data_IF_144177851597
#
_entry.id   IF_144177851597
#
_cell.length_a   1.000
_cell.length_b   1.000
_cell.length_c   1.000
_cell.angle_alpha   90.00
_cell.angle_beta   90.00
_cell.angle_gamma   90.00
#
_symmetry.space_group_name_H-M   'P 1'
#
loop_
_entity.id
_entity.type
_entity.pdbx_description
1 polymer ?
#
# COMPACT_ATOMS: atom_id res chain seq x y z
N UNK A 1 2.60 4.98 2.88
CA UNK A 1 3.39 4.29 3.67
C UNK A 1 4.45 5.28 4.23
N UNK A 2 5.54 5.79 3.57
CA UNK A 2 7.03 6.51 4.13
C UNK A 2 6.10 7.29 5.29
N UNK A 3 4.87 8.03 5.61
CA UNK A 3 4.86 8.74 6.93
C UNK A 3 4.52 7.76 7.88
N UNK A 4 4.49 6.35 7.85
CA UNK A 4 4.36 5.58 8.59
C UNK A 4 5.46 4.40 9.15
N UNK A 5 6.43 4.50 7.84
CA UNK A 5 7.24 3.35 8.48
C UNK A 5 8.44 4.09 9.44
N UNK A 6 8.71 4.78 9.70
CA UNK A 6 9.92 4.89 10.66
C UNK A 6 9.33 4.54 12.49
N UNK A 7 7.74 4.45 12.58
CA UNK A 7 7.02 4.14 13.57
C UNK A 7 6.85 3.03 13.59
N UNK A 8 7.14 2.34 13.10
CA UNK A 8 7.26 0.56 12.85
C UNK A 8 8.46 -0.55 13.59
N UNK A 9 8.01 -0.91 14.54
CA UNK A 9 8.78 -1.76 15.57
C UNK A 9 9.44 -3.05 14.00
N UNK A 10 10.89 -3.08 14.88
CA UNK A 10 11.30 -3.99 13.64
C UNK A 10 11.05 -5.08 13.89
N UNK A 11 10.98 -5.75 12.56
CA UNK A 11 10.01 -6.88 12.17
C UNK A 11 8.51 -6.78 12.27
N UNK A 12 7.83 -5.57 12.07
CA UNK A 12 6.32 -4.80 11.78
C UNK A 12 6.01 -6.65 10.90
N UNK A 13 4.98 -6.53 10.96
CA UNK A 13 3.61 -7.29 10.01
C UNK A 13 3.18 -6.47 9.39
N UNK A 14 3.03 -6.37 7.97
CA UNK A 14 2.25 -5.22 7.30
C UNK A 14 1.35 -5.96 6.25
N UNK A 15 0.29 -6.13 6.46
CA UNK A 15 -0.91 -6.58 5.66
C UNK A 15 -1.39 -5.47 4.05
N UNK A 16 -0.87 -6.02 3.47
CA UNK A 16 -1.55 -5.30 2.14
C UNK A 16 -2.66 -5.93 1.47
N UNK A 17 -3.56 -5.26 0.82
CA UNK A 17 -4.58 -5.75 -0.53
C UNK A 17 -4.48 -5.33 -1.28
N UNK A 18 -5.46 -5.69 -2.01
CA UNK A 18 -5.18 -5.17 -3.71
C UNK A 18 -4.24 -5.32 -4.63
N UNK A 19 -3.07 -6.83 -4.52
CA UNK A 19 -2.08 -7.39 -4.82
C UNK A 19 -2.11 -7.21 -5.99
N UNK A 20 -3.36 -7.97 -6.91
CA UNK A 20 -3.86 -8.48 -7.86
C UNK A 20 -5.18 -7.44 -8.47
N UNK A 21 -5.14 -5.93 -8.28
CA UNK A 21 -6.20 -5.41 -8.49
C UNK A 21 -5.79 -4.76 -10.08
N UNK A 22 -5.15 -4.86 -10.70
CA UNK A 22 -4.66 -4.33 -11.99
C UNK A 22 -4.83 -5.59 -12.86
N UNK A 23 -5.55 -6.43 -12.32
CA UNK A 23 -5.95 -7.88 -13.18
C UNK A 23 -7.42 -7.57 -13.44
N UNK A 24 -8.15 -6.92 -12.00
CA UNK A 24 -9.59 -6.69 -12.42
C UNK A 24 -10.02 -5.47 -13.00
N UNK A 25 -8.87 -4.52 -13.18
CA UNK A 25 -9.43 -2.81 -13.67
C UNK A 25 -8.69 -2.52 -14.19
N UNK A 26 -8.54 -1.72 -15.55
CA UNK A 26 -7.56 -0.90 -16.22
C UNK A 26 -7.76 0.65 -15.58
N UNK A 27 -7.15 1.05 -14.69
CA UNK A 27 -7.01 2.19 -14.27
C UNK A 27 -5.41 2.53 -14.01
N UNK A 28 -5.61 3.68 -14.37
CA UNK A 28 -3.70 4.53 -14.11
C UNK A 28 -3.24 3.08 -12.89
N UNK A 29 -3.45 3.75 -11.82
CA UNK A 29 -2.88 3.29 -10.36
C UNK A 29 -3.20 1.90 -9.78
N UNK A 30 -3.74 1.37 -10.69
CA UNK A 30 -4.16 -0.35 -10.57
C UNK A 30 -2.91 -1.13 -9.71
N UNK A 31 -2.22 -0.98 -10.31
CA UNK A 31 -0.42 -1.57 -9.39
C UNK A 31 0.51 -1.34 -8.44
N UNK A 32 -0.35 -0.10 -8.02
CA UNK A 32 0.57 0.84 -7.12
C UNK A 32 0.70 -0.45 -5.57
N UNK A 33 -0.16 -1.11 -5.40
CA UNK A 33 -0.40 -1.82 -4.04
C UNK A 33 0.58 -2.92 -4.58
N UNK A 34 0.68 -3.65 -5.51
CA UNK A 34 1.38 -4.77 -6.11
C UNK A 34 3.18 -4.14 -5.91
N UNK A 35 3.16 -2.93 -6.61
CA UNK A 35 4.38 -2.82 -6.73
C UNK A 35 5.22 -2.35 -5.58
N UNK A 36 4.80 -1.48 -4.58
CA UNK A 36 4.74 -1.53 -2.90
C UNK A 36 5.36 -2.93 -2.16
N UNK A 37 4.44 -3.51 -2.15
CA UNK A 37 3.96 -4.98 -1.91
C UNK A 37 5.57 -5.81 -2.20
N UNK A 38 6.04 -5.82 -3.25
CA UNK A 38 7.11 -6.28 -4.05
C UNK A 38 8.24 -6.08 -3.26
N UNK A 39 8.50 -4.53 -3.26
CA UNK A 39 9.38 -3.76 -2.96
C UNK A 39 9.73 -4.01 -0.97
N UNK A 40 8.58 -4.33 -0.71
CA UNK A 40 9.12 -4.57 0.97
C UNK A 40 10.15 -5.27 0.68
N UNK A 41 11.17 -4.79 1.68
CA UNK A 41 12.27 -6.21 2.25
C UNK A 41 12.06 -7.11 3.36
N UNK A 42 11.95 -7.71 3.09
CA UNK A 42 11.49 -8.99 4.60
C UNK A 42 10.71 -10.37 4.48
N UNK A 43 10.43 -11.04 4.76
CA UNK A 43 9.38 -12.29 4.15
C UNK A 43 8.03 -12.09 3.87
N UNK A 44 8.09 -12.29 2.78
CA UNK A 44 6.68 -11.89 2.08
C UNK A 44 5.64 -13.06 1.98
N UNK A 45 4.68 -13.35 2.48
CA UNK A 45 3.12 -14.49 2.45
C UNK A 45 1.76 -14.08 1.75
N UNK A 46 1.62 -15.07 1.05
CA UNK A 46 0.57 -14.29 0.23
C UNK A 46 -0.63 -15.77 0.98
N UNK A 47 -2.15 -15.08 1.42
CA UNK A 47 -2.73 -16.15 1.79
C UNK A 47 -2.89 -17.10 0.75
N UNK A 48 -3.87 -17.95 0.70
CA UNK A 48 -4.49 -18.56 0.14
C UNK A 48 -6.37 -18.42 0.10
N UNK A 49 -6.22 -17.58 -1.32
CA UNK A 49 -7.61 -17.48 -1.63
C UNK A 49 -8.25 -18.62 -2.55
N UNK A 50 -9.04 -19.86 -1.82
CA UNK A 50 -9.92 -20.28 -2.85
C UNK A 50 -10.71 -19.83 -3.79
N UNK A 51 -11.29 -18.57 -3.93
CA UNK A 51 -12.12 -17.95 -4.50
C UNK A 51 -12.22 -16.80 -5.46
N UNK A 52 -10.95 -17.17 -6.34
CA UNK A 52 -10.78 -16.97 -7.68
C UNK A 52 -10.77 -17.95 -9.33
N UNK A 53 -11.73 -17.35 -9.93
CA UNK A 53 -11.76 -17.88 -11.39
C UNK A 53 -10.34 -17.76 -12.14
N UNK A 54 -9.54 -16.80 -11.94
CA UNK A 54 -8.51 -17.25 -11.98
C UNK A 54 -7.51 -18.19 -11.27
N UNK A 55 -7.01 -18.91 -11.93
CA UNK A 55 -6.07 -20.09 -10.95
C UNK A 55 -5.53 -19.48 -9.84
N UNK A 56 -5.20 -20.72 -9.06
CA UNK A 56 -5.04 -20.46 -7.63
C UNK A 56 -3.89 -19.56 -6.93
N UNK A 57 -3.17 -19.31 -7.64
CA UNK A 57 -1.97 -18.14 -7.67
C UNK A 57 -2.25 -16.67 -7.34
N UNK A 58 -2.93 -15.64 -7.89
CA UNK A 58 -3.74 -14.47 -8.28
C UNK A 58 -4.13 -13.96 -6.62
N UNK A 59 -3.12 -14.40 -6.02
CA UNK A 59 -3.54 -13.46 -4.46
C UNK A 59 -3.50 -12.24 -4.26
N UNK A 60 -4.89 -11.93 -3.78
CA UNK A 60 -4.83 -10.50 -3.76
C UNK A 60 -4.75 -9.90 -2.27
N UNK A 61 -4.27 -10.89 -1.49
CA UNK A 61 -4.14 -10.33 0.08
C UNK A 61 -3.07 -10.87 0.08
N UNK A 62 -1.47 -10.36 0.78
CA UNK A 62 -0.64 -10.40 1.34
C UNK A 62 -0.26 -10.12 2.76
N UNK A 63 0.88 -10.77 3.13
CA UNK A 63 2.01 -10.06 4.19
C UNK A 63 2.97 -9.97 4.35
N UNK A 64 4.18 -9.12 4.68
CA UNK A 64 5.45 -9.09 4.58
C UNK A 64 5.27 -9.04 6.12
N UNK A 65 6.21 -9.88 6.90
CA UNK A 65 7.22 -9.55 7.90
C UNK A 65 8.46 -8.80 7.67
N UNK A 66 8.56 -7.30 7.85
CA UNK A 66 9.29 -6.52 7.69
C UNK A 66 10.92 -6.90 8.04
N UNK A 67 11.88 -6.44 7.14
CA UNK A 67 13.49 -6.56 7.78
C UNK A 67 13.86 -6.03 9.06
N UNK A 68 13.92 -6.34 9.90
CA UNK A 68 14.71 -5.83 11.20
C UNK A 68 15.69 -4.33 10.97
N UNK A 69 15.88 -4.14 9.87
CA UNK A 69 16.78 -3.37 9.72
C UNK A 69 16.06 -2.12 8.57
N UNK A 70 14.80 -2.34 8.51
CA UNK A 70 14.00 -1.66 6.99
C UNK A 70 14.03 -0.26 7.12
N UNK A 71 14.50 0.35 8.23
CA UNK A 71 15.41 1.89 7.92
C UNK A 71 16.40 1.68 7.19
N UNK A 72 17.04 1.20 6.66
CA UNK A 72 18.32 1.02 6.40
C UNK A 72 18.25 2.08 4.87
N UNK A 73 19.45 2.97 4.81
CA UNK A 73 19.64 3.82 3.82
C UNK A 73 19.12 3.52 2.49
N UNK A 74 20.03 2.20 2.30
CA UNK A 74 19.99 1.27 0.81
C UNK A 74 18.08 0.83 0.93
N UNK A 75 17.36 0.31 1.69
CA UNK A 75 16.07 0.31 1.66
C UNK A 75 15.13 1.49 1.94
N UNK A 76 15.71 2.73 1.65
CA UNK A 76 14.61 3.56 2.08
C UNK A 76 14.82 4.48 0.58
N UNK A 77 15.56 4.58 0.19
CA UNK A 77 16.28 4.98 -1.58
C UNK A 77 15.15 3.67 -2.29
N UNK A 78 15.39 2.63 -2.08
CA UNK A 78 14.19 1.86 -2.94
C UNK A 78 13.17 2.57 -2.71
N UNK A 79 11.93 2.45 -1.61
CA UNK A 79 11.04 3.01 -1.28
C UNK A 79 10.44 4.29 -1.98
N UNK A 80 12.10 5.62 -1.66
CA UNK A 80 11.41 6.95 -2.59
C UNK A 80 11.83 6.79 -4.07
N UNK A 81 12.80 5.72 -4.44
CA UNK A 81 12.70 5.66 -6.04
C UNK A 81 10.92 5.40 -6.77
N UNK A 82 10.41 4.18 -5.82
CA UNK A 82 8.50 4.73 -6.07
C UNK A 82 7.90 5.44 -6.58
N UNK A 83 8.68 6.40 -5.62
CA UNK A 83 7.97 7.99 -5.72
C UNK A 83 8.24 8.56 -7.61
N UNK A 84 9.13 7.99 -7.92
CA UNK A 84 9.13 8.10 -9.71
C UNK A 84 8.02 7.87 -10.29
N UNK A 85 7.22 6.87 -10.23
CA UNK A 85 6.55 6.04 -10.95
C UNK A 85 5.30 7.42 -11.06
N UNK A 86 4.57 7.30 -12.76
CA UNK A 86 3.94 8.50 -12.80
C UNK A 86 2.82 9.15 -12.04
N UNK A 87 2.73 10.18 -11.25
CA UNK A 87 1.40 10.05 -10.18
C UNK A 87 0.45 10.40 -10.96
N UNK A 88 -0.92 10.25 -10.40
CA UNK A 88 -1.97 10.50 -11.34
C UNK A 88 -2.93 11.75 -10.53
N UNK A 89 -1.92 12.45 -9.48
CA UNK A 89 -2.09 13.78 -8.81
C UNK A 89 -1.15 14.88 -8.31
N UNK A 90 -0.93 15.95 -8.58
CA UNK A 90 0.33 16.87 -7.76
C UNK A 90 -0.06 17.32 -6.20
N UNK A 91 0.28 16.42 -5.66
CA UNK A 91 0.41 17.06 -4.24
C UNK A 91 -0.05 19.08 -3.80
N UNK A 92 -0.93 19.52 -3.57
CA UNK A 92 -0.27 20.85 -2.68
C UNK A 92 0.68 21.28 -2.05
N UNK A 93 0.74 22.70 -1.77
CA UNK A 93 1.91 23.31 -1.30
C UNK A 93 1.69 23.01 -0.21
N UNK A 94 0.61 22.57 0.95
CA UNK A 94 0.67 22.55 2.20
C UNK A 94 1.52 21.11 2.40
N UNK A 95 0.59 20.18 1.60
CA UNK A 95 0.94 18.80 1.69
C UNK A 95 2.16 18.54 1.41
N UNK A 96 3.03 19.59 0.60
CA UNK A 96 4.42 19.30 0.31
C UNK A 96 5.24 19.62 1.46
N UNK A 97 5.08 20.90 2.27
CA UNK A 97 5.68 21.45 3.10
C UNK A 97 5.47 20.39 3.81
N UNK A 98 4.65 19.53 4.40
CA UNK A 98 4.05 18.56 5.69
C UNK A 98 5.12 17.57 5.12
N UNK A 99 5.38 17.43 4.04
CA UNK A 99 6.18 15.69 3.49
C UNK A 99 7.42 16.17 3.60
N UNK A 100 7.85 17.69 3.37
CA UNK A 100 9.33 18.19 3.47
C UNK A 100 9.71 18.22 5.08
N UNK A 101 8.97 18.51 5.85
CA UNK A 101 9.29 18.40 7.70
C UNK A 101 9.31 17.32 7.73
N UNK A 102 8.58 16.40 7.69
CA UNK A 102 8.61 14.94 8.60
C UNK A 102 9.47 13.92 7.39
N UNK A 103 10.00 14.09 5.87
CA UNK A 103 11.13 13.59 5.59
C UNK A 103 12.31 13.82 6.01
N UNK A 104 12.65 15.60 6.36
CA UNK A 104 13.64 16.07 7.00
C UNK A 104 13.91 15.16 8.56
N UNK A 105 13.24 15.30 9.51
CA UNK A 105 12.62 14.71 10.62
C UNK A 105 13.33 13.18 10.79
N UNK A 106 12.72 12.67 9.73
CA UNK A 106 12.72 11.11 10.32
C UNK A 106 13.84 10.00 9.08
N UNK A 107 14.23 10.81 8.09
CA UNK A 107 14.89 10.39 6.96
C UNK A 107 16.05 11.58 6.64
N UNK A 108 16.39 12.22 7.15
CA UNK A 108 17.78 13.35 7.06
C UNK A 108 17.59 14.60 5.56
N UNK A 109 18.42 15.07 5.33
CA UNK A 109 18.27 16.14 4.23
C UNK A 109 18.51 15.12 3.12
N UNK A 110 18.78 14.27 3.01
CA UNK A 110 19.27 13.66 1.61
C UNK A 110 18.36 13.31 0.82
N UNK A 111 17.38 12.52 1.84
CA UNK A 111 15.97 12.10 1.21
C UNK A 111 14.94 13.21 1.07
N UNK A 112 15.44 14.65 1.80
CA UNK A 112 14.57 15.70 1.28
C UNK A 112 15.01 16.28 0.15
N UNK A 113 16.13 16.39 -0.49
CA UNK A 113 16.67 16.48 -1.45
C UNK A 113 16.30 15.36 -3.29
N UNK A 114 16.20 14.28 -2.82
CA UNK A 114 15.71 13.06 -3.71
C UNK A 114 14.07 13.45 -3.92
N UNK A 115 13.26 13.56 -2.61
CA UNK A 115 11.57 13.98 -2.45
C UNK A 115 11.73 15.29 -3.82
N UNK A 116 12.24 16.50 -3.19
CA UNK A 116 12.33 18.18 -4.19
C UNK A 116 12.30 17.84 -5.64
N UNK A 117 13.48 16.65 -6.09
CA UNK A 117 13.98 15.87 -7.53
C UNK A 117 12.41 15.87 -7.90
N UNK A 118 12.21 14.83 -7.01
CA UNK A 118 10.79 14.11 -7.73
C UNK A 118 9.43 14.73 -8.24
N UNK A 119 9.53 15.91 -7.23
CA UNK A 119 8.55 16.67 -7.18
C UNK A 119 8.84 18.15 -8.73
N UNK A 120 9.89 17.84 -8.95
CA UNK A 120 9.95 18.83 -9.80
C UNK A 120 9.97 18.04 -11.56
N UNK A 121 10.40 16.97 -11.74
CA UNK A 121 9.94 15.92 -12.33
C UNK A 121 8.65 15.49 -12.79
N UNK A 122 7.88 15.37 -11.60
CA UNK A 122 6.22 15.08 -11.44
C UNK A 122 6.27 16.43 -12.34
N UNK A 123 6.11 17.38 -11.50
CA UNK A 123 5.64 18.92 -12.08
C UNK A 123 5.75 18.78 -14.01
N UNK A 124 7.17 18.94 -14.01
CA UNK A 124 7.57 19.14 -15.68
C UNK A 124 6.15 17.74 -16.30
N UNK A 125 6.44 16.27 -15.65
CA UNK A 125 5.20 15.68 -16.62
C UNK A 125 3.77 15.99 -16.76
N UNK A 126 3.09 16.92 -15.54
CA UNK A 126 1.86 16.94 -15.34
C UNK A 126 1.66 18.38 -16.25
N UNK A 127 2.91 19.37 -16.26
CA UNK A 127 2.51 20.39 -16.94
C UNK A 127 2.67 20.47 -18.62
N UNK A 128 3.39 19.26 -18.90
CA UNK A 128 3.57 18.99 -20.37
C UNK A 128 2.38 18.02 -20.95
N UNK A 129 1.18 17.57 -20.15
CA UNK A 129 0.52 16.20 -20.27
C UNK A 129 1.01 15.30 -20.49
N UNK A 130 2.23 14.70 -20.08
CA UNK A 130 3.00 13.61 -20.46
C UNK A 130 2.14 12.02 -20.01
N UNK A 131 1.48 12.39 -19.24
CA UNK A 131 0.59 11.40 -18.44
C UNK A 131 -1.09 11.26 -18.93
N UNK A 132 -1.17 10.59 -19.86
CA UNK A 132 -2.71 9.82 -19.89
C UNK A 132 -3.41 9.49 -19.14
N UNK A 133 -4.54 10.63 -19.00
CA UNK A 133 -5.57 10.17 -17.84
C UNK A 133 -6.79 9.89 -18.36
N UNK A 134 -6.70 9.54 -19.55
CA UNK A 134 -7.87 9.45 -20.39
C UNK A 134 -8.18 7.94 -20.48
N UNK A 135 -7.50 6.57 -19.99
CA UNK A 135 -8.50 5.70 -19.34
C UNK A 135 -9.08 5.54 -18.14
N UNK A 136 -10.83 6.16 -18.83
CA UNK A 136 -11.58 6.27 -18.20
C UNK A 136 -12.31 4.50 -17.84
N UNK A 137 -11.97 4.80 -16.34
CA UNK A 137 -12.74 3.40 -15.21
C UNK A 137 -13.67 3.48 -15.70
N UNK A 138 -14.23 2.33 -16.41
CA UNK A 138 -16.18 2.05 -16.72
C UNK A 138 -16.42 0.82 -15.34
N UNK A 139 -16.16 1.02 -14.31
CA UNK A 139 -16.64 -0.18 -13.18
C UNK A 139 -17.39 -1.37 -14.37
N UNK A 140 -16.77 -2.20 -14.47
CA UNK A 140 -17.87 -3.43 -14.70
C UNK A 140 -18.28 -3.84 -13.22
N UNK A 141 -19.49 -4.45 -12.72
CA UNK A 141 -19.57 -4.43 -11.38
C UNK A 141 -19.11 -5.81 -10.90
N UNK A 142 -18.33 -5.34 -9.84
CA UNK A 142 -17.60 -6.16 -9.22
C UNK A 142 -18.52 -6.60 -8.25
N UNK A 143 -18.85 -8.00 -8.83
CA UNK A 143 -19.98 -8.86 -8.22
C UNK A 143 -19.33 -9.22 -6.93
N UNK A 144 -18.16 -9.01 -6.22
CA UNK A 144 -17.56 -9.17 -4.91
C UNK A 144 -17.96 -8.25 -4.42
N UNK A 145 -18.26 -6.72 -4.16
CA UNK A 145 -18.74 -5.79 -3.30
C UNK A 145 -20.03 -6.42 -3.32
N UNK A 146 -21.07 -6.48 -3.98
CA UNK A 146 -22.30 -7.03 -4.18
C UNK A 146 -22.18 -8.33 -3.34
N UNK A 147 -21.36 -9.07 -3.56
CA UNK A 147 -21.76 -10.28 -2.26
C UNK A 147 -21.20 -10.41 -1.10
N UNK A 148 -20.36 -10.04 -0.58
CA UNK A 148 -19.10 -9.79 0.49
C UNK A 148 -18.97 -8.70 1.33
N UNK A 149 -19.71 -7.74 1.30
CA UNK A 149 -19.71 -6.38 1.74
C UNK A 149 -17.99 -5.60 1.56
N UNK A 150 -17.81 -4.73 2.66
CA UNK A 150 -16.78 -3.54 1.82
C UNK A 150 -15.48 -4.55 2.78
N UNK A 151 -13.92 -4.70 2.64
CA UNK A 151 -12.92 -5.14 3.17
C UNK A 151 -12.47 -4.52 4.70
N UNK A 152 -13.24 -3.30 4.84
CA UNK A 152 -12.91 -2.91 6.09
C UNK A 152 -14.34 -3.56 6.92
N UNK A 153 -15.35 -4.07 6.41
CA UNK A 153 -16.72 -4.70 7.75
C UNK A 153 -16.32 -6.22 7.86
N UNK A 154 -15.96 -6.64 6.33
CA UNK A 154 -15.03 -8.42 6.83
C UNK A 154 -13.88 -8.01 8.07
N UNK A 155 -12.75 -7.35 7.73
CA UNK A 155 -11.56 -7.19 8.84
C UNK A 155 -12.52 -6.77 10.54
N UNK A 156 -13.24 -5.85 10.74
CA UNK A 156 -14.46 -5.67 11.53
C UNK A 156 -14.80 -7.19 12.14
N UNK A 157 -15.67 -7.80 11.41
CA UNK A 157 -16.32 -8.66 11.81
C UNK A 157 -15.70 -9.67 11.79
N UNK A 158 -14.50 -9.83 11.11
CA UNK A 158 -13.42 -10.98 11.65
C UNK A 158 -12.84 -11.15 13.38
N UNK A 159 -12.33 -9.62 13.44
CA UNK A 159 -11.85 -9.68 14.62
C UNK A 159 -12.96 -9.21 15.84
N UNK A 160 -14.56 -9.01 16.04
CA UNK A 160 -15.42 -9.13 16.57
C UNK A 160 -15.47 -10.67 17.08
N UNK A 161 -15.69 -11.42 15.97
CA UNK A 161 -15.78 -12.81 16.05
C UNK A 161 -14.45 -13.19 16.86
N UNK A 162 -13.51 -13.26 16.58
CA UNK A 162 -12.12 -13.76 17.27
C UNK A 162 -12.36 -13.26 18.75
N UNK A 163 -12.64 -11.93 19.45
CA UNK A 163 -12.96 -11.73 19.96
C UNK A 163 -14.09 -12.31 21.16
N UNK A 164 -14.90 -12.37 20.61
CA UNK A 164 -16.12 -13.10 21.20
C UNK A 164 -15.88 -14.59 21.34
N UNK A 165 -15.19 -14.92 20.40
CA UNK A 165 -14.72 -16.64 20.53
C UNK A 165 -13.40 -16.72 21.92
N UNK A 166 -12.95 -15.62 22.35
CA UNK A 166 -11.70 -15.82 23.28
C UNK A 166 -12.74 -15.60 24.33
N UNK A 167 -13.80 -14.79 24.78
CA UNK A 167 -14.40 -14.42 25.95
C UNK A 167 -15.11 -15.36 26.30
N UNK A 168 -15.93 -16.49 25.28
CA UNK A 168 -16.64 -17.44 25.31
C UNK A 168 -15.34 -18.74 26.03
N UNK A 169 -14.66 -19.01 25.45
CA UNK A 169 -13.20 -19.59 25.97
C UNK A 169 -12.89 -19.71 27.16
N UNK A 170 -12.97 -18.30 27.91
CA UNK A 170 -12.43 -17.30 29.04
C UNK A 170 -13.70 -18.06 29.93
N UNK A 171 -14.83 -17.56 29.55
CA UNK A 171 -16.10 -17.79 30.12
C UNK A 171 -15.76 -19.05 31.15
N UNK A 172 -15.84 -20.32 30.57
CA UNK A 172 -15.91 -21.41 31.24
C UNK A 172 -14.96 -21.86 31.78
N UNK A 173 -13.82 -21.23 32.03
CA UNK A 173 -12.80 -21.43 32.89
C UNK A 173 -12.94 -21.33 34.40
N UNK A 174 -14.41 -20.85 34.93
CA UNK A 174 -14.75 -20.53 36.27
C UNK A 174 -15.12 -21.49 36.86
#
# INVERSE_FOLDING_TARGET
FLFVLPYLSKNAVIMMHDLTFHIYCNVPYRNICSILFSSFFGKKYYLKEDYTQHDPDFQNIGYCILDSEHLDEDKLKVYFRLLNLPWVYMLDSNDIEVSIIFFKRHYGDGFVKIFSKILEIQKEWFDKNMINFNDVWKPKEIIFQTEYNSAKVRVQSQLSYKLGQTMIINSKSI
#
